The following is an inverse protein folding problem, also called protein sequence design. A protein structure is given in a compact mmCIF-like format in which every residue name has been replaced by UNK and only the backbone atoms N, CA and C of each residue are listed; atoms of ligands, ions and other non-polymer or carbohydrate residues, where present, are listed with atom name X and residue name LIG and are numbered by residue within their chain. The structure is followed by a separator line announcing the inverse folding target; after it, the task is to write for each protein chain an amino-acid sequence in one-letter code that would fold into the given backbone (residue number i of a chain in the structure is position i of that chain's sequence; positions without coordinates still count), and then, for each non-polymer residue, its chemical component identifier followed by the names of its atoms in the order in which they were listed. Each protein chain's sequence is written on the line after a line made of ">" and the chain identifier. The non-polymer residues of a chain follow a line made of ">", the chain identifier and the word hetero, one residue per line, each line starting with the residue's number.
data_IF_888680316065
#
_entry.id   IF_888680316065
#
_cell.length_a   1.000
_cell.length_b   1.000
_cell.length_c   1.000
_cell.angle_alpha   90.00
_cell.angle_beta   90.00
_cell.angle_gamma   90.00
#
_symmetry.space_group_name_H-M   'P 1'
#
loop_
_entity.id
_entity.type
_entity.pdbx_description
1 polymer ?
#
# COMPACT_ATOMS: atom_id res chain seq x y z
N UNK A 1 12.34 -7.19 -10.15
CA UNK A 1 11.86 -6.68 -8.86
C UNK A 1 13.31 -6.35 -7.87
N UNK A 2 13.82 -7.83 -7.63
CA UNK A 2 15.49 -8.29 -7.54
C UNK A 2 15.98 -7.19 -7.83
N UNK A 3 16.39 -7.44 -9.33
CA UNK A 3 17.54 -6.65 -10.21
C UNK A 3 17.09 -5.29 -10.11
N UNK A 4 15.70 -5.04 -10.22
CA UNK A 4 15.56 -3.40 -9.89
C UNK A 4 16.40 -3.15 -8.61
N UNK A 5 16.01 -3.86 -7.12
CA UNK A 5 16.72 -3.17 -5.58
C UNK A 5 18.13 -2.92 -5.83
N UNK A 6 18.70 -4.22 -6.98
CA UNK A 6 20.26 -4.19 -6.71
C UNK A 6 20.27 -3.78 -7.32
N UNK A 7 20.27 -2.52 -8.61
CA UNK A 7 20.24 -1.88 -9.47
C UNK A 7 20.32 -0.59 -8.59
N UNK A 8 19.20 -0.27 -7.93
CA UNK A 8 18.85 1.24 -7.60
C UNK A 8 19.81 1.42 -5.98
N UNK A 9 20.57 0.58 -5.61
CA UNK A 9 20.59 0.00 -4.03
C UNK A 9 19.42 0.73 -2.99
N UNK A 10 18.05 -0.09 -3.43
CA UNK A 10 16.93 0.31 -2.69
C UNK A 10 16.72 -0.98 -1.94
N UNK A 11 16.62 -0.70 -0.69
CA UNK A 11 16.11 -2.09 0.16
C UNK A 11 14.62 -2.33 0.62
N UNK A 12 13.91 -1.52 -0.09
CA UNK A 12 12.33 -1.27 0.02
C UNK A 12 11.63 -1.22 -1.14
N UNK A 13 10.87 -2.13 -2.22
CA UNK A 13 10.36 -1.71 -2.88
C UNK A 13 8.52 -2.18 -3.52
N UNK A 14 7.82 -1.74 -4.37
CA UNK A 14 6.86 -2.19 -4.60
C UNK A 14 6.51 -1.67 -6.17
N UNK A 15 5.52 -2.87 -7.19
CA UNK A 15 5.44 -2.58 -8.05
C UNK A 15 3.36 -2.27 -8.32
N UNK A 16 3.46 -1.95 -9.81
CA UNK A 16 2.27 -1.54 -9.89
C UNK A 16 1.61 -2.85 -10.45
N UNK A 17 0.29 -2.78 -10.19
CA UNK A 17 -0.20 -4.34 -10.44
C UNK A 17 -1.78 -4.17 -11.04
N UNK A 18 -2.47 -4.89 -11.94
CA UNK A 18 -3.88 -5.00 -12.65
C UNK A 18 -5.07 -5.51 -11.80
N UNK A 19 -6.10 -4.98 -12.22
CA UNK A 19 -7.28 -5.85 -11.12
C UNK A 19 -8.11 -6.48 -12.01
N UNK A 20 -8.29 -8.03 -11.23
CA UNK A 20 -8.90 -9.19 -12.40
C UNK A 20 -10.36 -9.35 -11.63
N UNK A 21 -11.08 -9.63 -12.29
CA UNK A 21 -12.80 -9.92 -11.26
C UNK A 21 -12.58 -11.78 -10.53
N UNK A 22 -13.87 -11.98 -9.49
CA UNK A 22 -13.97 -12.97 -9.12
C UNK A 22 -13.28 -14.24 -10.47
N UNK A 23 -13.75 -14.14 -11.87
CA UNK A 23 -13.39 -15.16 -12.57
C UNK A 23 -12.01 -15.20 -13.28
N UNK A 24 -11.81 -13.79 -12.90
CA UNK A 24 -9.82 -13.78 -13.35
C UNK A 24 -9.69 -13.19 -14.40
N UNK A 25 -10.88 -12.77 -15.10
CA UNK A 25 -10.73 -11.16 -16.17
C UNK A 25 -10.10 -10.66 -15.64
N UNK A 26 -9.54 -9.60 -16.40
CA UNK A 26 -8.90 -8.16 -16.39
C UNK A 26 -10.15 -7.35 -16.20
N UNK A 27 -9.99 -6.62 -15.96
CA UNK A 27 -10.97 -5.17 -15.48
C UNK A 27 -10.22 -4.14 -16.55
N UNK A 28 -9.38 -3.90 -16.99
CA UNK A 28 -8.43 -3.02 -17.42
C UNK A 28 -8.53 -1.79 -16.17
N UNK A 29 -8.39 -1.83 -14.95
CA UNK A 29 -8.02 -1.28 -14.16
C UNK A 29 -6.13 -1.39 -13.33
N UNK A 30 -5.53 -0.29 -13.70
CA UNK A 30 -4.52 -0.54 -13.52
C UNK A 30 -4.03 0.36 -12.17
N UNK A 31 -3.21 -0.08 -10.79
CA UNK A 31 -3.17 0.49 -9.74
C UNK A 31 -1.25 0.59 -9.97
N UNK A 32 -1.35 2.06 -9.42
CA UNK A 32 0.07 2.82 -9.11
C UNK A 32 0.34 3.34 -7.94
N UNK A 33 1.60 4.72 -7.78
CA UNK A 33 1.75 4.99 -6.75
C UNK A 33 2.81 5.79 -6.87
N UNK A 34 3.28 6.74 -6.12
CA UNK A 34 4.40 7.87 -6.08
C UNK A 34 5.76 6.95 -6.41
N UNK A 35 6.74 7.49 -7.80
CA UNK A 35 8.29 6.80 -7.49
C UNK A 35 9.09 6.49 -6.51
N UNK A 36 9.02 7.03 -5.53
CA UNK A 36 9.46 7.30 -4.31
C UNK A 36 8.24 7.88 -2.85
N UNK A 37 8.52 7.06 -1.79
CA UNK A 37 7.79 7.12 -0.81
C UNK A 37 8.76 6.78 0.74
N UNK A 38 8.68 8.23 0.97
CA UNK A 38 9.24 8.72 2.79
C UNK A 38 8.66 8.44 3.68
N UNK A 39 9.31 8.24 4.72
CA UNK A 39 8.39 7.63 6.16
C UNK A 39 7.16 8.79 5.90
N UNK A 40 7.41 10.25 6.08
CA UNK A 40 5.90 10.69 5.48
C UNK A 40 5.21 10.55 4.64
N UNK A 41 5.50 10.08 3.50
CA UNK A 41 4.97 9.76 2.14
C UNK A 41 3.94 8.58 2.81
N UNK A 42 4.95 7.32 3.71
CA UNK A 42 4.12 6.29 3.91
C UNK A 42 2.83 7.27 5.00
N UNK A 43 3.09 7.56 6.29
CA UNK A 43 2.24 8.15 7.14
C UNK A 43 0.79 8.57 5.97
N UNK A 44 1.05 9.46 4.72
CA UNK A 44 0.05 9.88 4.39
C UNK A 44 -1.27 9.09 3.55
N UNK A 45 -0.74 7.66 3.23
CA UNK A 45 -1.61 6.91 2.88
C UNK A 45 -0.32 5.43 2.58
N UNK A 46 -0.83 4.36 2.48
CA UNK A 46 -0.90 3.21 2.12
C UNK A 46 -0.61 3.04 0.83
N UNK A 47 0.40 3.33 0.13
CA UNK A 47 0.41 3.24 -1.06
C UNK A 47 0.69 2.20 -2.29
N UNK A 48 1.73 1.06 -1.26
CA UNK A 48 1.84 0.13 -2.17
C UNK A 48 0.71 -1.06 -1.98
N UNK A 49 0.17 -1.94 -2.60
CA UNK A 49 -0.47 -3.01 -2.72
C UNK A 49 0.21 -4.49 -1.90
N UNK A 50 0.13 -4.54 -1.10
CA UNK A 50 0.60 -5.77 -0.35
C UNK A 50 1.74 -6.97 -0.87
N UNK A 51 0.44 -7.24 -1.60
CA UNK A 51 0.97 -8.58 -3.35
C UNK A 51 2.25 -7.95 -3.92
N UNK A 52 2.64 -6.90 -3.73
CA UNK A 52 3.31 -6.47 -4.81
C UNK A 52 4.55 -5.74 -3.97
N UNK A 53 4.73 -6.08 -2.58
CA UNK A 53 6.18 -5.56 -1.93
C UNK A 53 7.19 -6.49 -1.81
N UNK A 54 8.25 -6.10 -1.50
CA UNK A 54 9.55 -6.51 -1.32
C UNK A 54 10.59 -5.73 -0.52
N UNK A 55 11.07 -6.62 0.30
CA UNK A 55 12.03 -5.54 1.35
C UNK A 55 13.19 -6.33 1.64
N UNK A 56 14.32 -6.11 2.06
CA UNK A 56 15.50 -6.40 2.12
C UNK A 56 15.75 -6.43 3.66
N UNK A 57 15.47 -8.27 4.15
CA UNK A 57 15.49 -8.30 5.63
C UNK A 57 16.79 -8.52 6.48
N UNK A 58 18.01 -8.23 5.64
CA UNK A 58 19.42 -8.31 5.71
C UNK A 58 19.50 -7.14 5.91
N UNK A 59 19.52 -5.83 5.45
CA UNK A 59 18.66 -5.00 5.55
C UNK A 59 18.53 -4.24 6.57
N UNK A 60 17.25 -4.26 6.52
CA UNK A 60 16.04 -3.63 7.68
C UNK A 60 15.93 -4.41 8.56
N UNK A 61 16.31 -5.37 9.00
CA UNK A 61 16.02 -6.60 9.92
C UNK A 61 14.92 -7.06 10.12
N UNK A 62 14.53 -8.37 10.82
CA UNK A 62 13.01 -8.89 10.92
C UNK A 62 12.59 -7.61 11.71
N UNK A 63 10.83 -7.84 11.02
CA UNK A 63 9.97 -7.06 11.66
C UNK A 63 8.92 -7.93 12.10
N UNK A 64 8.19 -7.46 13.11
CA UNK A 64 7.29 -8.51 13.46
C UNK A 64 5.77 -7.71 13.66
N UNK A 65 4.63 -7.97 12.78
CA UNK A 65 3.49 -7.17 12.59
C UNK A 65 3.11 -7.05 14.03
N UNK A 66 2.45 -5.88 14.01
CA UNK A 66 1.33 -5.84 15.37
C UNK A 66 0.10 -6.20 15.05
N UNK A 67 0.14 -6.79 16.57
CA UNK A 67 -1.83 -7.87 16.26
C UNK A 67 -2.93 -7.04 16.76
N UNK A 68 -3.14 -6.19 15.38
CA UNK A 68 -4.15 -5.36 14.77
C UNK A 68 -4.54 -6.46 13.51
N UNK A 69 -6.29 -6.44 13.95
CA UNK A 69 -6.91 -7.05 12.71
C UNK A 69 -7.01 -6.77 11.28
N UNK A 70 -7.11 -5.38 11.19
CA UNK A 70 -6.98 -4.71 9.55
C UNK A 70 -5.80 -3.71 9.53
N UNK A 71 -5.21 -3.78 8.44
CA UNK A 71 -3.88 -2.93 8.27
C UNK A 71 -2.73 -3.20 8.65
N UNK A 72 -2.67 -4.83 9.38
CA UNK A 72 -1.78 -4.61 9.53
C UNK A 72 -0.06 -5.39 8.64
N UNK A 73 -0.17 -5.03 7.34
CA UNK A 73 0.42 -4.50 6.68
C UNK A 73 1.07 -3.17 6.29
N UNK A 74 -0.37 -2.63 6.36
CA UNK A 74 0.35 -0.89 6.48
C UNK A 74 0.89 -0.68 7.81
N UNK A 75 0.45 -1.23 8.98
CA UNK A 75 1.39 -1.26 10.39
C UNK A 75 3.02 -1.25 9.71
N UNK A 76 3.28 -2.47 8.97
CA UNK A 76 4.37 -3.09 8.66
C UNK A 76 5.57 -1.83 7.81
N UNK A 77 4.32 -1.69 6.60
CA UNK A 77 5.20 -0.98 5.80
C UNK A 77 5.55 0.77 6.74
N UNK A 78 4.96 1.11 7.79
CA UNK A 78 5.52 2.47 8.63
C UNK A 78 6.41 2.16 9.23
N UNK A 79 6.45 0.91 9.61
CA UNK A 79 7.73 0.09 10.41
C UNK A 79 9.24 0.57 9.07
N UNK A 80 9.07 -0.28 8.07
CA UNK A 80 9.99 -0.47 7.29
C UNK A 80 10.37 1.35 6.57
N UNK A 81 9.24 1.93 6.51
CA UNK A 81 9.63 3.31 6.08
C UNK A 81 10.58 4.15 7.26
N UNK A 82 10.27 3.61 8.69
CA UNK A 82 11.26 4.17 9.34
C UNK A 82 13.07 4.23 8.84
N UNK A 83 13.26 3.21 8.29
CA UNK A 83 14.56 2.49 8.40
C UNK A 83 14.55 3.09 6.79
N UNK A 84 14.01 3.00 6.28
CA UNK A 84 14.13 3.50 4.45
C UNK A 84 13.04 3.93 3.69
N UNK A 85 13.46 4.42 2.71
CA UNK A 85 12.45 4.61 1.27
C UNK A 85 11.80 3.18 0.74
N UNK A 86 10.43 3.21 0.53
CA UNK A 86 10.00 2.73 -0.36
C UNK A 86 10.24 3.05 -1.77
N UNK A 87 10.59 2.14 -3.22
CA UNK A 87 10.75 2.75 -4.05
C UNK A 87 9.75 1.87 -5.54
N UNK A 88 9.05 2.46 -6.61
CA UNK A 88 8.10 1.80 -7.03
C UNK A 88 9.34 1.66 -8.60
N UNK A 89 8.94 0.11 -8.73
CA UNK A 89 9.13 -0.47 -10.25
C UNK A 89 7.68 -0.37 -11.27
N UNK A 90 8.11 0.58 -11.83
CA UNK A 90 6.68 1.32 -12.79
C UNK A 90 6.10 -0.16 -13.55
N UNK A 91 6.47 -1.20 -13.26
CA UNK A 91 5.94 -2.46 -14.02
C UNK A 91 4.68 -3.15 -13.33
N UNK A 92 3.71 -3.97 -14.24
CA UNK A 92 2.52 -4.47 -14.20
C UNK A 92 3.39 -6.12 -13.58
N UNK A 93 3.47 -6.55 -12.45
CA UNK A 93 4.31 -7.21 -12.14
C UNK A 93 2.72 -8.25 -11.02
N UNK A 94 1.89 -8.17 -10.38
CA UNK A 94 1.09 -8.62 -9.53
C UNK A 94 -0.46 -8.57 -10.88
N UNK A 95 -0.96 -9.61 -10.09
CA UNK A 95 -2.64 -9.23 -10.69
C UNK A 95 -3.48 -9.51 -8.89
N UNK A 96 -4.47 -8.60 -8.81
CA UNK A 96 -4.88 -8.06 -7.78
C UNK A 96 -6.51 -8.83 -8.25
N UNK A 97 -7.57 -10.06 -7.09
CA UNK A 97 -8.75 -10.00 -7.74
C UNK A 97 -9.67 -9.39 -6.69
N UNK A 98 -10.62 -8.64 -7.19
CA UNK A 98 -11.66 -8.10 -6.55
C UNK A 98 -12.97 -8.91 -6.74
N UNK A 99 -14.24 -8.33 -5.82
CA UNK A 99 -15.17 -8.92 -5.75
C UNK A 99 -15.73 -10.43 -5.15
N UNK A 100 -14.80 -10.86 -4.60
CA UNK A 100 -14.42 -11.95 -3.88
C UNK A 100 -15.26 -11.81 -2.71
N UNK A 101 -16.99 -12.83 -2.65
CA UNK A 101 -17.27 -12.91 -1.46
C UNK A 101 -16.40 -13.21 0.14
N UNK A 102 -16.78 -12.18 0.68
CA UNK A 102 -16.01 -12.36 2.03
C UNK A 102 -14.62 -11.78 2.20
N UNK A 103 -14.61 -10.24 0.99
CA UNK A 103 -13.27 -9.99 0.87
C UNK A 103 -13.00 -9.01 2.53
N UNK A 104 -11.80 -9.09 2.87
CA UNK A 104 -11.63 -7.93 3.96
C UNK A 104 -11.58 -6.70 3.38
N UNK A 105 -11.22 -6.25 2.36
CA UNK A 105 -11.56 -5.36 1.68
C UNK A 105 -12.79 -4.20 1.45
N UNK A 106 -13.60 -4.92 1.47
CA UNK A 106 -14.93 -4.92 1.36
C UNK A 106 -15.54 -4.13 2.68
N UNK A 107 -15.42 -2.76 3.02
CA UNK A 107 -16.23 -2.19 3.92
C UNK A 107 -16.28 -0.96 3.47
N UNK A 108 -17.14 -0.31 4.28
CA UNK A 108 -17.80 1.16 4.51
C UNK A 108 -16.79 2.10 5.09
N UNK A 109 -17.23 3.12 4.69
CA UNK A 109 -16.42 4.43 4.92
C UNK A 109 -16.38 4.45 6.80
N UNK A 110 -17.38 3.91 7.36
CA UNK A 110 -16.91 3.62 8.97
C UNK A 110 -16.13 3.04 9.74
N UNK A 111 -16.17 1.84 8.71
CA UNK A 111 -15.17 0.90 9.30
C UNK A 111 -13.47 0.81 9.05
N UNK A 112 -13.82 2.09 7.29
CA UNK A 112 -12.37 2.26 6.94
C UNK A 112 -11.68 3.40 8.28
N UNK A 113 -12.48 4.32 8.76
CA UNK A 113 -12.08 5.49 9.57
C UNK A 113 -11.57 4.53 10.60
N UNK A 114 -12.45 3.76 11.79
CA UNK A 114 -12.03 3.02 13.03
C UNK A 114 -10.86 2.34 12.54
N UNK A 115 -10.35 1.69 11.13
CA UNK A 115 -9.29 0.56 11.13
C UNK A 115 -8.13 1.64 11.04
N UNK A 116 -8.39 2.80 10.31
CA UNK A 116 -7.15 3.92 9.92
C UNK A 116 -7.04 4.40 11.96
N UNK A 117 -8.26 4.71 12.13
CA UNK A 117 -7.81 5.25 13.91
C UNK A 117 -6.81 4.24 14.65
N UNK A 118 -7.94 2.94 14.48
CA UNK A 118 -6.52 2.18 15.26
C UNK A 118 -5.14 1.85 15.37
N UNK A 119 -4.90 1.86 13.88
CA UNK A 119 -3.59 1.73 13.66
C UNK A 119 -2.22 2.98 14.20
N UNK A 120 -2.75 4.24 13.96
CA UNK A 120 -1.73 5.18 14.73
C UNK A 120 -2.29 5.29 15.99
N UNK A 121 -3.05 5.05 16.44
CA UNK A 121 -3.28 4.82 18.19
C UNK A 121 -2.78 3.91 18.15
N UNK A 122 -2.50 2.24 18.40
CA UNK A 122 -2.83 1.27 18.83
C UNK A 122 -1.05 0.89 18.07
N UNK A 123 -0.67 0.38 16.82
CA UNK A 123 0.08 0.22 16.24
C UNK A 123 1.48 1.14 15.97
N UNK A 124 0.90 2.49 15.73
CA UNK A 124 2.14 3.64 15.77
C UNK A 124 1.94 4.39 17.56
N UNK A 125 1.47 4.04 18.53
CA UNK A 125 1.72 4.52 19.89
C UNK A 125 1.17 5.88 19.55
N UNK A 126 0.48 6.66 18.65
CA UNK A 126 0.37 8.06 18.98
C UNK A 126 -1.16 8.39 19.64
N UNK A 127 -0.81 9.42 20.23
CA UNK A 127 -1.49 10.65 21.01
C UNK A 127 -3.43 10.29 20.14
N UNK A 128 -4.48 11.01 20.96
CA UNK A 128 -5.47 10.92 20.53
C UNK A 128 -5.76 12.11 19.27
N UNK A 129 -5.31 12.92 18.97
CA UNK A 129 -4.85 14.30 18.58
C UNK A 129 -4.11 13.44 17.11
N UNK A 130 -3.16 13.41 17.06
CA UNK A 130 -2.28 12.51 16.52
C UNK A 130 -2.89 11.69 15.21
N UNK A 131 -3.73 10.51 15.93
CA UNK A 131 -4.12 9.47 15.21
C UNK A 131 -5.21 10.01 14.47
N UNK A 132 -6.06 11.51 15.18
CA UNK A 132 -7.23 11.70 14.58
C UNK A 132 -6.68 12.30 12.97
N UNK A 133 -5.53 13.50 13.33
CA UNK A 133 -5.12 14.24 11.94
C UNK A 133 -4.80 12.91 11.30
N UNK A 134 -3.76 11.95 12.02
CA UNK A 134 -3.72 11.06 10.73
C UNK A 134 -4.26 10.20 10.04
N UNK A 135 -5.71 9.96 10.59
CA UNK A 135 -6.49 9.46 10.10
C UNK A 135 -6.97 9.86 8.82
N UNK A 136 -8.12 11.41 9.21
CA UNK A 136 -8.30 12.52 8.06
C UNK A 136 -7.24 12.58 7.41
N UNK A 137 -5.85 12.96 6.92
CA UNK A 137 -5.21 12.73 6.63
C UNK A 137 -5.03 11.62 4.78
N UNK A 138 -5.34 10.40 5.94
CA UNK A 138 -5.05 8.83 5.38
C UNK A 138 -6.34 8.89 4.51
N UNK A 139 -7.57 9.79 4.78
CA UNK A 139 -8.60 9.41 4.03
C UNK A 139 -8.28 10.74 2.73
N UNK A 140 -7.71 11.49 2.78
CA UNK A 140 -7.51 12.75 1.80
C UNK A 140 -6.75 12.38 0.88
N UNK A 141 -5.81 11.55 1.15
CA UNK A 141 -4.51 11.08 0.17
C UNK A 141 -5.11 9.70 -0.17
N UNK A 142 -6.55 9.01 0.03
CA UNK A 142 -6.51 7.55 -0.05
C UNK A 142 -7.73 8.20 -1.71
N UNK A 143 -8.53 9.66 -1.49
CA UNK A 143 -8.99 10.31 -2.49
C UNK A 143 -7.71 10.69 -3.71
N UNK A 144 -7.00 11.30 -3.44
CA UNK A 144 -5.88 11.37 -4.27
C UNK A 144 -5.48 10.27 -4.59
N UNK A 145 -5.65 9.25 -4.11
CA UNK A 145 -4.39 8.18 -5.01
C UNK A 145 -5.61 7.74 -5.79
N UNK A 146 -6.93 7.39 -5.63
CA UNK A 146 -8.21 7.36 -6.86
C UNK A 146 -8.10 7.77 -7.70
N UNK A 147 -7.95 8.97 -7.38
CA UNK A 147 -7.86 9.95 -8.80
C UNK A 147 -6.60 9.79 -9.59
N UNK A 148 -5.36 10.09 -8.70
CA UNK A 148 -3.85 9.80 -9.81
C UNK A 148 -3.35 8.91 -10.53
N UNK A 149 -3.31 7.85 -9.41
CA UNK A 149 -2.71 6.38 -9.43
C UNK A 149 -3.74 5.14 -9.85
N UNK A 150 -4.77 5.34 -9.66
CA UNK A 150 -5.46 4.31 -10.27
C UNK A 150 -6.21 4.75 -12.09
N UNK A 151 -5.68 4.21 -12.90
CA UNK A 151 -6.67 4.24 -14.41
C UNK A 151 -7.51 3.26 -14.91
N UNK A 152 -8.88 3.61 -15.23
CA UNK A 152 -9.65 2.39 -15.26
C UNK A 152 -10.14 2.72 -16.72
N UNK A 153 -8.97 2.69 -17.35
CA UNK A 153 -9.39 2.68 -18.67
C UNK A 153 -7.65 2.43 -19.35
N UNK A 154 -7.15 1.34 -18.57
CA UNK A 154 -5.51 0.47 -19.43
C UNK A 154 -5.80 -0.33 -20.60
N UNK A 155 -5.00 0.55 -21.44
CA UNK A 155 -5.29 -0.88 -22.98
C UNK A 155 -3.96 -1.16 -22.69
N UNK A 156 -3.44 -2.41 -22.66
CA UNK A 156 -2.36 -3.17 -22.95
C UNK A 156 -1.71 -2.64 -24.33
N UNK A 157 -0.39 -1.93 -24.45
CA UNK A 157 0.15 -1.67 -25.74
C UNK A 157 0.70 -2.99 -26.23
N UNK A 158 -0.07 -3.40 -27.46
CA UNK A 158 0.39 -4.48 -28.00
C UNK A 158 1.90 -3.96 -28.59
N UNK A 159 2.99 -4.64 -27.95
CA UNK A 159 3.90 -4.74 -28.83
C UNK A 159 3.99 -5.25 -29.34
#
# INVERSE_FOLDING_TARGET
>A
QIQFMVKNKCYFSYTSYEEIDSDGNKTNVVVSGPKVISKIGMFNYCWPGCLTVMYDQRKIGQLQIRDIKKNNDYAMWLKVCKKTRCYLLDEILAEYRRGRSGSISTHGYKELIKWHYRLFRYAENENIILSLFNTGRNMLFGLYKKKKYVNRSYKERKN
#
